data_IF_120708302755
#
_entry.id   IF_120708302755
#
_cell.length_a   1.000
_cell.length_b   1.000
_cell.length_c   1.000
_cell.angle_alpha   90.00
_cell.angle_beta   90.00
_cell.angle_gamma   90.00
#
_symmetry.space_group_name_H-M   'P 1'
#
loop_
_entity.id
_entity.type
_entity.pdbx_description
1 polymer ?
#
# COMPACT_ATOMS: atom_id res chain seq x y z
N UNK A 1 -14.52 -3.83 12.52
CA UNK A 1 -13.88 -3.21 11.08
C UNK A 1 -14.39 -4.04 9.91
N UNK A 2 -14.96 -3.74 9.25
CA UNK A 2 -15.41 -4.25 8.06
C UNK A 2 -14.49 -4.40 6.68
N UNK A 3 -13.66 -5.59 6.68
CA UNK A 3 -12.90 -5.65 5.37
C UNK A 3 -14.13 -6.26 4.49
N UNK A 4 -14.01 -4.82 3.35
CA UNK A 4 -14.51 -4.68 2.28
C UNK A 4 -13.78 -6.11 1.65
N UNK A 5 -14.37 -6.94 1.07
CA UNK A 5 -13.92 -8.28 0.21
C UNK A 5 -13.60 -7.40 -1.19
N UNK A 6 -12.57 -7.57 -1.71
CA UNK A 6 -12.02 -7.17 -3.24
C UNK A 6 -12.97 -7.16 -4.44
N UNK A 7 -13.61 -6.42 -4.84
CA UNK A 7 -14.33 -6.58 -6.07
C UNK A 7 -13.78 -8.17 -6.87
N UNK A 8 -14.82 -8.99 -6.97
CA UNK A 8 -14.33 -10.50 -7.66
C UNK A 8 -13.75 -10.32 -8.83
N UNK A 9 -13.45 -9.23 -9.66
CA UNK A 9 -12.40 -8.94 -10.61
C UNK A 9 -11.50 -8.30 -9.79
N UNK A 10 -10.76 -8.32 -8.94
CA UNK A 10 -9.41 -7.76 -8.71
C UNK A 10 -8.97 -8.27 -7.23
N UNK A 11 -7.35 -8.54 -7.25
CA UNK A 11 -7.12 -9.33 -6.51
C UNK A 11 -5.97 -7.90 -5.78
N UNK A 12 -6.29 -7.98 -4.27
CA UNK A 12 -5.41 -7.05 -3.70
C UNK A 12 -3.89 -7.90 -3.60
N UNK A 13 -2.81 -7.70 -3.73
CA UNK A 13 -1.31 -7.29 -3.95
C UNK A 13 -0.92 -7.29 -2.81
N UNK A 14 -1.23 -6.58 -1.87
CA UNK A 14 -1.18 -6.22 -0.31
C UNK A 14 -2.08 -5.99 0.18
N UNK A 15 -2.78 -6.85 1.81
CA UNK A 15 -3.50 -7.12 2.37
C UNK A 15 -2.57 -6.89 4.12
N UNK A 16 -3.02 -6.30 5.01
CA UNK A 16 -2.08 -5.77 6.16
C UNK A 16 -3.37 -5.24 7.60
N UNK A 17 -2.82 -5.50 8.76
CA UNK A 17 -3.60 -4.81 9.61
C UNK A 17 -2.84 -3.54 10.04
N UNK A 18 -3.42 -2.32 10.28
CA UNK A 18 -2.82 -1.24 11.20
C UNK A 18 -2.70 -1.32 12.50
N UNK A 19 -1.89 -1.10 13.29
CA UNK A 19 -1.57 -1.58 14.33
C UNK A 19 -1.49 -0.18 15.38
N UNK A 20 -1.22 -0.22 16.56
CA UNK A 20 -1.08 1.13 17.43
C UNK A 20 0.59 1.40 17.20
N UNK A 21 1.51 0.50 17.06
CA UNK A 21 2.40 1.27 16.52
C UNK A 21 2.66 2.15 15.49
N UNK A 22 2.06 1.88 14.34
CA UNK A 22 1.84 2.55 12.71
C UNK A 22 0.89 4.00 12.93
N UNK A 23 0.51 4.30 13.75
CA UNK A 23 0.42 5.63 14.31
C UNK A 23 1.15 6.96 14.64
N UNK A 24 0.85 7.87 13.84
CA UNK A 24 1.69 9.41 14.65
C UNK A 24 1.47 9.60 15.51
N UNK A 25 2.62 10.98 16.15
CA UNK A 25 2.15 11.51 17.32
C UNK A 25 0.82 11.97 17.72
N UNK A 26 -0.36 11.91 16.77
CA UNK A 26 -1.59 12.37 17.60
C UNK A 26 -2.38 11.15 17.51
N UNK A 27 -2.23 9.87 17.27
CA UNK A 27 -2.90 8.39 17.18
C UNK A 27 -3.75 8.57 15.90
N UNK A 28 -3.28 8.97 14.91
CA UNK A 28 -4.00 8.47 13.26
C UNK A 28 -2.97 7.58 12.63
N UNK A 29 -3.10 7.07 11.69
CA UNK A 29 -2.01 6.02 10.67
C UNK A 29 -1.27 7.32 9.99
N UNK A 30 -0.20 6.82 10.50
CA UNK A 30 1.28 7.90 9.55
C UNK A 30 1.43 7.81 8.27
N UNK A 31 0.95 8.85 7.65
CA UNK A 31 1.17 9.10 6.12
C UNK A 31 1.93 8.11 5.42
N UNK A 32 3.44 8.42 5.99
CA UNK A 32 4.66 7.65 5.64
C UNK A 32 4.52 5.94 5.78
N UNK A 33 3.77 5.51 6.65
CA UNK A 33 3.30 3.67 6.40
C UNK A 33 2.53 3.44 5.37
N UNK A 34 1.33 4.33 5.08
CA UNK A 34 0.35 3.92 4.31
C UNK A 34 1.06 4.23 2.91
N UNK A 35 2.30 4.91 2.39
CA UNK A 35 2.61 5.12 1.07
C UNK A 35 3.75 4.07 1.20
N UNK A 36 4.34 3.71 2.00
CA UNK A 36 5.08 2.56 1.87
C UNK A 36 4.61 1.01 1.56
N UNK A 37 2.98 1.12 2.05
CA UNK A 37 2.36 0.13 1.32
C UNK A 37 1.94 0.02 -0.05
N UNK A 38 1.27 1.16 -0.36
CA UNK A 38 1.34 1.43 -1.71
C UNK A 38 2.51 1.48 -3.06
N UNK A 39 3.74 1.62 -1.77
CA UNK A 39 5.15 1.32 -3.10
C UNK A 39 5.11 -0.20 -3.21
N UNK A 40 5.26 -0.99 -2.02
CA UNK A 40 5.37 -2.39 -2.20
C UNK A 40 4.29 -3.08 -2.77
N UNK A 41 2.78 -2.65 -2.70
CA UNK A 41 1.97 -3.01 -3.32
C UNK A 41 1.87 -3.11 -5.02
N UNK A 42 2.70 -1.69 -5.61
CA UNK A 42 2.74 -1.50 -6.79
C UNK A 42 4.27 -2.14 -7.09
N UNK A 43 5.37 -2.08 -6.16
CA UNK A 43 6.34 -3.15 -6.90
C UNK A 43 5.98 -4.56 -6.89
N UNK A 44 5.08 -5.26 -6.03
CA UNK A 44 4.94 -6.53 -6.34
C UNK A 44 4.22 -7.01 -7.53
N UNK A 45 3.64 -5.56 -8.22
CA UNK A 45 2.73 -6.16 -9.36
C UNK A 45 4.21 -5.69 -10.80
N UNK A 46 4.71 -4.66 -10.20
CA UNK A 46 5.80 -4.02 -11.48
C UNK A 46 6.84 -5.34 -11.45
N UNK A 47 6.87 -5.78 -10.69
CA UNK A 47 8.07 -6.65 -10.59
C UNK A 47 7.40 -8.43 -11.31
N UNK A 48 5.82 -8.82 -10.81
CA UNK A 48 5.40 -9.78 -11.77
C UNK A 48 5.27 -9.77 -13.58
N UNK A 49 5.12 -8.55 -13.88
CA UNK A 49 5.22 -7.57 -15.07
C UNK A 49 6.49 -7.90 -16.14
N UNK A 50 7.22 -7.47 -15.06
CA UNK A 50 9.05 -7.71 -15.43
C UNK A 50 9.56 -8.67 -15.38
N UNK A 51 9.06 -9.53 -14.64
CA UNK A 51 10.00 -10.43 -14.46
C UNK A 51 11.09 -10.59 -14.23
N UNK A 52 11.86 -9.20 -13.13
CA UNK A 52 12.78 -9.07 -12.31
C UNK A 52 12.61 -8.12 -12.33
N UNK A 53 13.78 -7.44 -11.20
CA UNK A 53 14.02 -6.66 -10.27
C UNK A 53 13.51 -4.91 -10.73
N UNK A 54 12.70 -4.73 -10.33
CA UNK A 54 12.18 -2.93 -10.88
C UNK A 54 12.63 -2.15 -9.25
N UNK A 55 12.52 -0.86 -9.61
CA UNK A 55 12.89 0.21 -8.69
C UNK A 55 11.59 1.22 -9.10
N UNK A 56 10.45 1.74 -8.21
CA UNK A 56 9.68 2.74 -8.43
C UNK A 56 10.77 4.36 -8.58
N UNK A 57 10.30 4.72 -9.36
CA UNK A 57 11.23 5.76 -10.47
C UNK A 57 10.61 7.20 -9.85
N UNK A 58 9.05 7.34 -9.54
CA UNK A 58 8.22 8.28 -9.03
C UNK A 58 6.81 7.69 -8.63
N UNK A 59 6.76 8.65 -7.48
CA UNK A 59 4.79 8.61 -7.36
C UNK A 59 4.73 9.88 -7.58
N UNK A 60 3.51 10.22 -8.35
CA UNK A 60 2.52 11.05 -8.56
C UNK A 60 1.99 11.81 -7.62
N UNK A 61 1.25 11.59 -6.85
CA UNK A 61 0.49 11.78 -5.60
C UNK A 61 -0.11 10.84 -4.85
N UNK A 62 -0.06 11.24 -3.68
CA UNK A 62 -0.93 10.66 -2.71
C UNK A 62 -1.70 12.14 -2.18
N UNK A 63 -3.23 11.68 -2.06
CA UNK A 63 -4.10 12.57 -1.27
C UNK A 63 -4.95 12.08 -0.37
N UNK A 64 -4.54 12.33 1.00
CA UNK A 64 -5.38 11.87 2.37
C UNK A 64 -6.67 12.99 2.32
N UNK A 65 -7.52 11.97 2.47
CA UNK A 65 -8.75 12.80 2.63
C UNK A 65 -9.89 13.06 3.88
#
# INVERSE_FOLDING_TARGET
>A
MHFETPPHDRAATVSTLAMPKDTNGVGDIFGGWLMSHADIAGAILAYRIAGGRVVTVAVNEFVFL
#
